data_IF_100192837289
#
_entry.id   IF_100192837289
#
_cell.length_a   1.000
_cell.length_b   1.000
_cell.length_c   1.000
_cell.angle_alpha   90.00
_cell.angle_beta   90.00
_cell.angle_gamma   90.00
#
_symmetry.space_group_name_H-M   'P 1'
#
loop_
_entity.id
_entity.type
_entity.pdbx_description
1 polymer ?
#
# COMPACT_ATOMS: atom_id res chain seq x y z
N UNK A 1 -22.63 -43.19 -36.48
CA UNK A 1 -21.41 -41.94 -36.34
C UNK A 1 -21.38 -41.49 -34.62
N UNK A 2 -20.61 -41.73 -34.51
CA UNK A 2 -20.36 -41.08 -32.73
C UNK A 2 -19.24 -40.03 -33.13
N UNK A 3 -19.87 -38.49 -33.14
CA UNK A 3 -18.89 -37.31 -32.69
C UNK A 3 -18.95 -37.11 -31.18
N UNK A 4 -17.37 -37.16 -31.48
CA UNK A 4 -16.61 -37.41 -30.37
C UNK A 4 -16.02 -35.76 -29.81
N UNK A 5 -16.79 -34.77 -29.12
CA UNK A 5 -16.97 -33.04 -28.76
C UNK A 5 -15.54 -33.04 -27.87
N UNK A 6 -14.78 -32.24 -28.80
CA UNK A 6 -13.13 -32.37 -27.98
C UNK A 6 -13.58 -31.55 -26.81
N UNK A 7 -13.23 -32.23 -25.60
CA UNK A 7 -12.90 -30.99 -24.51
C UNK A 7 -12.00 -30.06 -24.61
N UNK A 8 -12.13 -28.91 -24.62
CA UNK A 8 -11.26 -27.54 -24.10
C UNK A 8 -10.70 -27.78 -23.11
N UNK A 9 -9.77 -27.89 -22.92
CA UNK A 9 -9.07 -27.63 -21.14
C UNK A 9 -8.23 -26.84 -21.54
N UNK A 10 -9.23 -25.93 -20.40
CA UNK A 10 -9.33 -24.33 -20.32
C UNK A 10 -8.23 -24.11 -19.27
N UNK A 11 -6.96 -24.58 -19.31
CA UNK A 11 -5.75 -23.65 -18.79
C UNK A 11 -6.15 -22.57 -18.07
N UNK A 12 -5.86 -22.71 -16.40
CA UNK A 12 -6.05 -21.01 -15.98
C UNK A 12 -4.46 -20.58 -16.54
N UNK A 13 -4.67 -19.56 -17.37
CA UNK A 13 -3.23 -18.73 -17.53
C UNK A 13 -3.18 -17.96 -15.57
N UNK A 14 -1.92 -18.79 -15.51
CA UNK A 14 -1.36 -18.03 -13.78
C UNK A 14 -0.45 -17.11 -14.75
N UNK A 15 -1.40 -15.84 -13.50
CA UNK A 15 -0.98 -14.45 -13.89
C UNK A 15 0.57 -14.32 -13.34
N UNK A 16 1.61 -14.57 -13.90
CA UNK A 16 3.10 -14.54 -13.75
C UNK A 16 3.64 -13.28 -14.18
N UNK A 17 2.52 -11.92 -13.74
CA UNK A 17 2.93 -10.61 -13.89
C UNK A 17 4.27 -10.39 -13.17
N UNK A 18 5.03 -9.27 -13.60
CA UNK A 18 6.40 -9.08 -13.02
C UNK A 18 6.12 -8.81 -11.49
N UNK A 19 7.44 -8.68 -10.72
CA UNK A 19 7.42 -8.54 -9.83
C UNK A 19 7.11 -7.17 -9.25
N UNK A 20 6.29 -6.75 -8.41
CA UNK A 20 6.14 -5.15 -8.11
C UNK A 20 7.54 -4.58 -7.12
N UNK A 21 8.73 -4.18 -8.25
CA UNK A 21 10.17 -4.06 -7.33
C UNK A 21 9.22 -3.04 -5.95
N UNK A 22 9.92 -3.46 -4.62
CA UNK A 22 10.16 -2.62 -3.79
C UNK A 22 11.70 -1.62 -3.55
N UNK A 23 11.41 -0.26 -3.87
CA UNK A 23 12.19 0.45 -3.89
C UNK A 23 12.51 0.99 -2.45
N UNK A 24 13.87 1.24 -1.93
CA UNK A 24 14.41 1.56 -0.74
C UNK A 24 13.84 3.19 -0.61
N UNK A 25 13.73 3.26 1.04
CA UNK A 25 12.48 4.56 1.63
C UNK A 25 13.34 4.95 3.11
N UNK A 26 13.82 6.22 3.45
CA UNK A 26 14.16 6.45 4.32
C UNK A 26 13.44 7.76 4.29
N UNK A 27 13.68 8.55 5.90
CA UNK A 27 13.03 9.51 6.26
C UNK A 27 13.03 10.50 4.96
N UNK A 28 14.22 11.11 4.45
CA UNK A 28 14.42 11.77 3.62
C UNK A 28 13.82 11.46 2.21
N UNK A 29 13.91 10.25 1.84
CA UNK A 29 12.76 9.61 0.89
C UNK A 29 11.49 9.79 0.97
N UNK A 30 10.80 9.36 2.24
CA UNK A 30 9.70 10.12 2.51
C UNK A 30 9.33 11.24 2.17
N UNK A 31 9.90 12.57 2.39
CA UNK A 31 9.87 13.70 2.35
C UNK A 31 9.39 13.93 1.00
N UNK A 32 10.43 13.55 -0.12
CA UNK A 32 10.42 13.63 -1.61
C UNK A 32 9.59 13.06 -1.87
N UNK A 33 9.12 12.14 -1.41
CA UNK A 33 8.03 10.83 -2.16
C UNK A 33 6.63 11.88 -2.16
N UNK A 34 6.42 12.67 -0.41
CA UNK A 34 5.26 13.68 -0.33
C UNK A 34 5.31 15.01 -1.13
N UNK A 35 6.29 15.33 -1.45
CA UNK A 35 6.56 16.19 -2.24
C UNK A 35 5.75 16.05 -3.98
N UNK A 36 6.54 14.87 -3.97
CA UNK A 36 6.32 14.54 -5.57
C UNK A 36 4.83 14.20 -5.80
N UNK A 37 4.05 13.85 -4.69
CA UNK A 37 2.64 13.49 -5.03
C UNK A 37 1.84 14.64 -4.65
N UNK A 38 2.26 15.79 -4.86
CA UNK A 38 1.10 16.86 -4.36
C UNK A 38 0.36 17.35 -5.54
N UNK A 39 -1.33 17.43 -5.38
CA UNK A 39 -1.85 17.55 -6.65
C UNK A 39 -2.88 16.32 -6.64
N UNK A 40 -2.25 15.25 -5.88
CA UNK A 40 -3.21 13.94 -5.27
C UNK A 40 -3.38 13.86 -4.22
N UNK A 41 -4.74 13.41 -3.83
CA UNK A 41 -4.79 12.52 -2.30
C UNK A 41 -4.14 11.49 -2.90
N UNK A 42 -3.21 10.79 -1.10
CA UNK A 42 -2.62 10.10 -1.36
C UNK A 42 -2.59 9.13 0.55
N UNK A 43 -2.72 8.08 0.25
CA UNK A 43 -2.68 7.66 1.29
C UNK A 43 -1.61 6.50 1.55
N UNK A 44 -0.78 6.42 2.46
CA UNK A 44 0.46 5.73 2.45
C UNK A 44 0.20 4.81 3.74
N UNK A 45 0.34 3.50 3.45
CA UNK A 45 -0.05 2.75 4.31
C UNK A 45 1.53 1.79 4.59
N UNK A 46 1.60 1.80 6.33
CA UNK A 46 2.79 1.15 6.92
C UNK A 46 2.31 -0.18 6.49
N UNK A 47 2.98 -1.36 6.50
CA UNK A 47 2.49 -2.85 6.62
C UNK A 47 3.30 -3.74 7.03
N UNK A 48 3.61 -5.05 7.27
CA UNK A 48 4.76 -5.95 7.23
C UNK A 48 3.74 -7.17 7.01
N UNK A 49 4.84 -7.94 6.31
CA UNK A 49 4.71 -9.46 5.76
C UNK A 49 4.11 -10.27 6.98
N UNK A 50 5.00 -10.08 8.34
CA UNK A 50 4.44 -10.38 9.40
C UNK A 50 3.36 -10.15 10.41
N UNK A 51 2.49 -8.87 9.68
CA UNK A 51 1.58 -8.17 10.59
C UNK A 51 0.19 -8.73 9.72
N UNK A 52 -0.26 -9.57 11.08
CA UNK A 52 -1.55 -10.29 9.93
C UNK A 52 -2.49 -9.62 9.94
N UNK A 53 -3.19 -8.01 10.91
CA UNK A 53 -4.17 -7.07 10.18
C UNK A 53 -4.32 -6.52 9.37
N UNK A 54 -2.52 -5.86 8.71
CA UNK A 54 -2.07 -5.42 7.51
C UNK A 54 -2.46 -6.32 6.12
N UNK A 55 -2.16 -7.28 6.46
CA UNK A 55 -2.30 -8.62 5.64
C UNK A 55 -4.26 -8.70 5.35
N UNK A 56 -4.78 -8.40 6.06
CA UNK A 56 -6.15 -8.30 5.49
C UNK A 56 -7.03 -7.38 5.00
N UNK A 57 -5.93 -6.16 5.43
CA UNK A 57 -6.70 -4.85 5.27
C UNK A 57 -5.93 -4.60 3.07
N UNK A 58 -4.77 -5.14 2.99
CA UNK A 58 -4.31 -3.87 1.92
C UNK A 58 -5.31 -5.10 1.03
N UNK A 59 -5.96 -6.30 0.82
CA UNK A 59 -6.78 -6.17 -0.63
C UNK A 59 -7.91 -5.15 -0.12
N UNK A 60 -8.28 -4.59 0.80
CA UNK A 60 -9.52 -3.42 0.71
C UNK A 60 -8.95 -2.54 0.43
N UNK A 61 -7.46 -1.54 0.82
CA UNK A 61 -7.32 -0.97 0.06
C UNK A 61 -6.99 -0.74 -0.95
N UNK A 62 -6.60 -2.25 -1.89
CA UNK A 62 -6.67 -2.45 -3.34
C UNK A 62 -7.93 -2.02 -3.74
N UNK A 63 -8.63 -2.56 -3.52
CA UNK A 63 -10.41 -2.09 -4.32
C UNK A 63 -11.14 -0.64 -3.48
N UNK A 64 -10.52 -0.14 -2.87
CA UNK A 64 -10.88 1.24 -2.52
C UNK A 64 -10.13 2.47 -3.24
N UNK A 65 -8.77 2.25 -3.99
CA UNK A 65 -8.23 2.84 -4.58
C UNK A 65 -8.92 2.45 -6.29
N UNK A 66 -8.63 1.36 -6.27
CA UNK A 66 -9.28 1.35 -8.01
C UNK A 66 -11.02 2.18 -7.78
N UNK A 67 -11.79 1.75 -7.02
CA UNK A 67 -12.94 2.47 -6.60
C UNK A 67 -13.00 4.33 -6.96
N UNK A 68 -11.92 4.73 -6.51
CA UNK A 68 -11.46 5.94 -6.34
C UNK A 68 -10.16 6.66 -7.12
N UNK A 69 -9.32 5.78 -7.92
CA UNK A 69 -8.72 6.19 -8.58
C UNK A 69 -8.85 7.24 -9.33
N UNK A 70 -9.67 7.20 -10.33
CA UNK A 70 -10.60 8.12 -10.96
C UNK A 70 -10.67 9.58 -10.53
N UNK A 71 -10.89 9.32 -9.42
CA UNK A 71 -11.35 10.83 -9.00
C UNK A 71 -9.97 11.62 -8.34
N UNK A 72 -8.63 10.78 -8.33
CA UNK A 72 -7.17 11.38 -7.94
C UNK A 72 -7.12 10.89 -6.32
N UNK A 73 -7.45 9.62 -6.18
CA UNK A 73 -6.51 8.37 -4.74
C UNK A 73 -5.53 8.30 -5.28
N UNK A 74 -4.61 7.65 -5.13
CA UNK A 74 -3.05 6.64 -4.81
C UNK A 74 -2.80 6.48 -3.51
N UNK A 75 -2.97 5.29 -3.38
CA UNK A 75 -2.07 3.90 -2.25
C UNK A 75 -1.19 4.00 -2.57
N UNK A 76 0.03 4.19 -1.21
CA UNK A 76 1.43 4.21 -1.96
C UNK A 76 1.83 3.21 -0.16
N UNK A 77 2.22 1.97 -0.46
CA UNK A 77 2.67 0.48 0.18
C UNK A 77 3.86 0.79 0.90
N UNK A 78 4.37 1.04 2.14
CA UNK A 78 5.47 1.25 2.49
C UNK A 78 5.87 -0.17 3.85
N UNK A 79 6.61 -1.16 3.44
CA UNK A 79 6.74 -2.08 4.30
C UNK A 79 7.92 -2.05 5.18
N UNK A 80 7.78 -2.54 6.56
CA UNK A 80 8.41 -2.50 7.40
C UNK A 80 8.95 -3.60 7.55
N UNK A 81 8.76 -4.48 6.77
CA UNK A 81 9.98 -5.68 6.93
C UNK A 81 11.32 -5.85 6.61
N UNK A 82 11.99 -5.85 7.15
CA UNK A 82 13.97 -6.36 6.97
C UNK A 82 14.01 -6.58 5.38
N UNK A 83 15.44 -6.33 5.20
CA UNK A 83 15.81 -6.52 3.74
C UNK A 83 16.03 -7.75 3.54
N UNK A 84 16.04 -8.72 4.22
CA UNK A 84 16.29 -10.52 3.63
C UNK A 84 14.47 -10.90 3.37
N UNK A 85 13.52 -10.17 3.86
CA UNK A 85 12.34 -10.35 3.70
C UNK A 85 11.53 -9.50 2.53
N UNK A 86 13.09 -8.71 1.78
CA UNK A 86 12.18 -8.04 0.49
C UNK A 86 11.43 -8.64 -0.58
N UNK A 87 11.54 -10.09 -0.57
CA UNK A 87 10.93 -11.12 -2.11
C UNK A 87 9.77 -11.31 -1.22
N UNK A 88 9.08 -11.79 -0.23
CA UNK A 88 8.31 -11.76 0.49
C UNK A 88 7.31 -10.76 0.40
N UNK A 89 7.45 -9.34 0.15
CA UNK A 89 6.96 -8.88 0.75
C UNK A 89 6.33 -8.23 -0.55
N UNK A 90 7.45 -8.29 -1.66
CA UNK A 90 6.98 -7.67 -3.29
C UNK A 90 6.06 -9.10 -3.89
N UNK A 91 6.05 -10.11 -3.63
CA UNK A 91 5.49 -11.12 -3.67
C UNK A 91 3.90 -10.91 -2.81
N UNK A 92 3.47 -10.73 -1.94
CA UNK A 92 2.52 -10.30 -1.10
C UNK A 92 1.91 -9.23 -1.95
N UNK A 93 2.76 -8.07 -2.15
CA UNK A 93 2.23 -6.88 -2.87
C UNK A 93 1.46 -7.40 -4.20
N UNK A 94 2.43 -8.20 -4.73
CA UNK A 94 1.65 -8.46 -6.77
C UNK A 94 0.55 -9.66 -6.83
N UNK A 95 0.62 -10.03 -5.03
CA UNK A 95 -1.03 -10.92 -4.76
C UNK A 95 -2.23 -10.20 -4.60
N UNK A 96 -1.90 -9.61 -4.13
CA UNK A 96 -3.22 -8.46 -3.50
C UNK A 96 -3.65 -7.29 -4.94
N UNK A 97 -2.49 -7.03 -5.75
CA UNK A 97 -2.48 -5.80 -6.95
C UNK A 97 -2.65 -4.86 -6.50
N UNK A 98 -1.97 -4.27 -5.31
CA UNK A 98 -2.34 -3.03 -4.97
C UNK A 98 -0.76 -2.52 -6.54
N UNK A 99 -1.48 -1.60 -7.14
CA UNK A 99 -0.77 -1.20 -8.05
C UNK A 99 -0.51 0.36 -7.97
N UNK A 100 -0.23 0.89 -6.67
CA UNK A 100 0.11 2.61 -6.37
C UNK A 100 1.95 1.69 -6.48
N UNK A 101 2.38 2.60 -6.07
CA UNK A 101 4.37 2.81 -5.11
C UNK A 101 4.25 2.14 -4.85
N UNK A 102 5.51 1.18 -4.49
CA UNK A 102 5.55 0.43 -3.51
C UNK A 102 7.04 0.31 -2.83
N UNK A 103 7.37 0.77 -1.82
CA UNK A 103 8.55 0.89 -1.02
C UNK A 103 8.77 -0.02 0.19
N UNK A 104 10.35 0.00 0.51
CA UNK A 104 11.06 -0.93 1.68
C UNK A 104 11.44 -0.24 2.63
N UNK A 105 10.95 0.09 3.64
CA UNK A 105 11.78 1.12 4.80
C UNK A 105 12.75 0.42 4.90
N UNK A 106 14.66 1.36 4.43
CA UNK A 106 15.61 1.18 4.99
C UNK A 106 16.12 2.24 5.22
N UNK A 107 15.41 2.67 6.56
CA UNK A 107 16.22 3.74 7.38
C UNK A 107 17.45 3.35 8.26
N UNK A 108 18.43 4.15 8.84
CA UNK A 108 19.64 3.22 9.69
C UNK A 108 18.92 3.21 11.08
N UNK A 109 17.99 4.37 11.90
CA UNK A 109 17.69 4.34 12.59
C UNK A 109 16.04 4.38 12.57
N UNK A 110 15.08 3.50 12.91
CA UNK A 110 13.75 3.67 13.04
C UNK A 110 12.78 4.76 13.89
N UNK A 111 13.76 4.93 15.06
CA UNK A 111 12.98 5.92 15.89
C UNK A 111 12.66 7.52 14.98
N UNK A 112 14.00 7.46 14.09
CA UNK A 112 14.07 8.95 13.22
C UNK A 112 13.13 8.85 11.89
N UNK A 113 12.97 7.54 11.65
CA UNK A 113 12.02 7.11 10.31
C UNK A 113 10.80 8.15 10.81
N UNK A 114 10.02 7.16 12.08
CA UNK A 114 8.62 7.21 12.45
C UNK A 114 8.39 8.57 13.04
N UNK A 115 9.52 9.08 13.76
CA UNK A 115 9.18 10.74 14.45
C UNK A 115 9.22 11.79 12.87
N UNK A 116 9.57 11.13 11.63
CA UNK A 116 9.90 12.30 10.82
C UNK A 116 8.39 11.94 9.77
N UNK A 117 7.39 10.79 10.12
CA UNK A 117 6.35 10.61 9.45
C UNK A 117 5.42 11.76 10.70
N UNK A 118 5.41 11.19 11.55
CA UNK A 118 4.45 11.35 12.43
C UNK A 118 4.87 10.78 14.03
N UNK A 119 5.06 11.98 14.87
CA UNK A 119 5.75 12.18 16.15
C UNK A 119 4.78 11.63 17.26
N UNK A 120 3.92 11.19 16.78
CA UNK A 120 2.77 10.70 17.62
C UNK A 120 2.66 9.54 17.33
N UNK A 121 3.31 8.52 16.11
CA UNK A 121 3.11 7.48 15.74
C UNK A 121 4.68 6.62 16.63
N UNK A 122 4.02 5.43 17.49
CA UNK A 122 4.63 4.50 18.02
C UNK A 122 5.49 3.78 16.84
N UNK A 123 5.29 3.79 15.74
CA UNK A 123 5.31 2.88 14.68
C UNK A 123 4.64 1.28 14.52
N UNK A 124 3.67 1.46 16.00
CA UNK A 124 3.03 0.09 15.60
C UNK A 124 1.79 0.33 14.08
N UNK A 125 2.00 -0.79 13.61
CA UNK A 125 1.24 -1.54 12.14
C UNK A 125 -0.52 -2.24 12.35
N UNK A 126 -1.19 -2.12 11.89
CA UNK A 126 -0.79 -1.18 10.29
C UNK A 126 -1.16 0.27 10.96
N UNK A 127 -0.58 1.12 10.01
CA UNK A 127 -0.46 2.89 10.33
C UNK A 127 -1.30 3.41 8.38
N UNK A 128 -2.09 3.99 8.62
CA UNK A 128 -2.37 4.48 7.40
C UNK A 128 -2.34 6.19 7.95
N UNK A 129 -1.95 7.00 6.93
CA UNK A 129 -1.64 8.55 6.73
C UNK A 129 -2.19 9.16 5.44
N UNK A 130 -3.03 9.76 5.84
CA UNK A 130 -4.16 10.25 4.23
C UNK A 130 -3.31 11.72 4.64
N UNK A 131 -2.87 12.08 2.86
CA UNK A 131 -2.85 13.56 2.84
C UNK A 131 -3.77 14.04 1.72
N UNK A 132 -3.54 15.45 1.95
CA UNK A 132 -4.00 16.47 1.13
C UNK A 132 -3.32 16.29 -0.70
N UNK A 133 -4.29 17.45 -1.05
CA UNK A 133 -4.07 17.60 -2.47
C UNK A 133 -2.51 18.73 -2.65
N UNK A 134 -2.37 19.16 -1.28
CA UNK A 134 -1.50 20.35 -0.85
C UNK A 134 -0.14 19.83 -0.30
N UNK A 135 -0.35 17.91 -0.27
CA UNK A 135 0.93 17.15 0.75
C UNK A 135 0.85 17.32 1.89
N UNK A 136 -0.61 17.26 2.69
CA UNK A 136 -0.60 17.98 4.05
C UNK A 136 -0.92 16.77 4.68
N UNK A 137 -0.57 16.17 5.76
CA UNK A 137 -1.56 15.53 6.48
C UNK A 137 -2.63 15.90 6.95
N UNK A 138 -3.64 15.57 6.90
CA UNK A 138 -5.00 15.32 7.26
C UNK A 138 -5.81 14.35 7.96
N UNK A 139 -5.10 12.97 8.19
CA UNK A 139 -5.36 12.10 9.17
C UNK A 139 -4.80 10.89 9.47
N UNK A 140 -4.85 10.34 10.41
CA UNK A 140 -4.06 9.10 11.17
C UNK A 140 -4.98 8.37 11.48
N UNK A 141 -4.21 6.60 10.87
CA UNK A 141 -5.26 5.95 11.55
C UNK A 141 -4.18 4.47 12.06
N UNK A 142 -4.30 4.18 13.41
CA UNK A 142 -3.11 3.35 13.97
C UNK A 142 -4.04 2.17 14.26
N UNK A 143 -3.52 1.00 14.27
CA UNK A 143 -3.88 -0.15 14.46
C UNK A 143 -5.40 -0.30 12.97
N UNK A 144 -6.30 -1.86 13.26
CA UNK A 144 -7.36 -2.06 12.62
C UNK A 144 -8.14 -0.86 11.96
N UNK A 145 -8.63 -0.57 10.88
CA UNK A 145 -8.69 0.42 10.41
C UNK A 145 -10.38 0.30 9.90
N UNK A 146 -11.61 1.31 10.73
CA UNK A 146 -12.37 1.15 9.81
C UNK A 146 -12.42 1.63 8.63
N UNK A 147 -12.83 0.79 7.76
CA UNK A 147 -12.77 0.94 6.35
C UNK A 147 -14.14 1.98 5.79
N UNK A 148 -15.33 2.18 6.44
CA UNK A 148 -16.26 3.40 6.17
C UNK A 148 -15.50 4.42 6.73
N UNK A 149 -15.24 4.93 7.69
CA UNK A 149 -14.36 5.38 8.55
C UNK A 149 -13.62 6.45 7.81
N UNK A 150 -12.96 5.36 6.63
CA UNK A 150 -11.33 5.63 6.11
C UNK A 150 -11.88 6.21 5.52
N UNK A 151 -12.88 5.15 4.40
CA UNK A 151 -13.09 6.22 2.74
C UNK A 151 -14.32 7.70 3.00
N UNK A 152 -14.59 7.70 3.80
CA UNK A 152 -15.47 8.90 4.63
C UNK A 152 -14.27 10.12 4.76
N UNK A 153 -13.16 9.62 5.18
CA UNK A 153 -11.99 11.00 5.27
C UNK A 153 -11.56 10.92 4.09
N UNK A 154 -11.21 9.86 3.10
CA UNK A 154 -10.93 9.92 1.91
C UNK A 154 -11.60 11.32 0.86
N UNK A 155 -13.09 10.93 0.73
CA UNK A 155 -14.12 11.39 0.10
C UNK A 155 -14.00 12.88 0.54
N UNK A 156 -13.49 13.23 1.89
CA UNK A 156 -13.51 14.54 2.21
C UNK A 156 -12.26 15.74 1.64
N UNK A 157 -11.39 14.77 1.14
CA UNK A 157 -10.65 15.81 0.29
C UNK A 157 -10.05 15.17 -1.10
N UNK A 158 -11.00 14.51 -1.78
CA UNK A 158 -10.82 14.31 -2.79
C UNK A 158 -11.49 15.44 -3.96
#
# INVERSE_FOLDING_TARGET
MKRTLPYLICLPLLANGPLVPLAPINEAGFQKLVDSHKGKVVLYDFWATWCAPCRAELPQLALLEDKLRSRGLEVVTISADDREHKAAAEKFIQMFRVDGPAYLKQADNDDHFINAIDPKWSGALPALFLYDKAGRKVRSFIGETDMAALEKAIRKVL
#
